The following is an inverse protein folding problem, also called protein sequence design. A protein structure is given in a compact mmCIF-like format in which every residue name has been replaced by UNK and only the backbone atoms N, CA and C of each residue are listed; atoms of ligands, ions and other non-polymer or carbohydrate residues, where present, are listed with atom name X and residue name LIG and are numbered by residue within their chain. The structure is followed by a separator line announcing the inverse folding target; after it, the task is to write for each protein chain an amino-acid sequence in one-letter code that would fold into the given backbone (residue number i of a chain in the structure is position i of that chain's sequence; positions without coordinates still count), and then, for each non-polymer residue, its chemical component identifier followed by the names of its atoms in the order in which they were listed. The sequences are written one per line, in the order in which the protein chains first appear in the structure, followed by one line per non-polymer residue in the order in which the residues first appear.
data_IF_958650271602
#
_entry.id   IF_958650271602
#
_cell.length_a   1.000
_cell.length_b   1.000
_cell.length_c   1.000
_cell.angle_alpha   90.00
_cell.angle_beta   90.00
_cell.angle_gamma   90.00
#
_symmetry.space_group_name_H-M   'P 1'
#
loop_
_entity.id
_entity.type
_entity.pdbx_description
1 polymer ?
#
# COMPACT_ATOMS: atom_id res chain seq x y z
N UNK A 1 -11.25 34.07 2.98
CA UNK A 1 -10.68 32.75 3.90
C UNK A 1 -10.95 33.03 5.59
N UNK A 2 -10.17 34.13 5.76
CA UNK A 2 -10.48 34.73 7.30
C UNK A 2 -12.18 34.77 7.88
N UNK A 3 -13.25 35.02 7.07
CA UNK A 3 -14.22 35.44 7.48
C UNK A 3 -15.14 33.91 7.48
N UNK A 4 -14.58 32.84 6.82
CA UNK A 4 -15.16 31.44 6.71
C UNK A 4 -14.34 30.53 7.95
N UNK A 5 -13.65 30.63 8.39
CA UNK A 5 -12.93 30.08 9.40
C UNK A 5 -13.87 30.72 10.57
N UNK A 6 -13.77 32.09 10.63
CA UNK A 6 -14.36 32.54 11.88
C UNK A 6 -15.98 32.18 12.08
N UNK A 7 -16.72 32.57 10.91
CA UNK A 7 -18.11 31.72 10.82
C UNK A 7 -18.27 30.26 11.24
N UNK A 8 -17.19 29.55 10.74
CA UNK A 8 -17.33 28.10 11.45
C UNK A 8 -16.76 27.56 12.75
N UNK A 9 -16.08 28.63 13.11
CA UNK A 9 -15.80 28.07 14.31
C UNK A 9 -16.70 28.60 15.33
N UNK A 10 -17.44 30.01 14.76
CA UNK A 10 -18.65 30.23 15.78
C UNK A 10 -20.21 29.24 15.71
N UNK A 11 -20.31 28.55 14.50
CA UNK A 11 -20.93 27.00 14.02
C UNK A 11 -20.20 26.34 14.94
N UNK A 12 -19.11 25.80 15.18
CA UNK A 12 -18.64 24.84 16.02
C UNK A 12 -19.30 25.14 17.58
N UNK A 13 -18.37 26.06 18.09
CA UNK A 13 -18.74 27.06 18.83
C UNK A 13 -20.15 26.55 19.58
N UNK A 14 -20.88 27.13 19.11
CA UNK A 14 -22.62 26.75 18.87
C UNK A 14 -23.49 25.09 19.38
N UNK A 15 -22.32 24.57 18.31
CA UNK A 15 -23.49 22.93 18.39
C UNK A 15 -21.93 22.53 18.24
N UNK A 16 -21.03 22.29 19.30
CA UNK A 16 -19.90 21.02 19.26
C UNK A 16 -20.36 19.70 19.40
N UNK A 17 -21.21 19.16 19.11
CA UNK A 17 -21.36 17.58 18.63
C UNK A 17 -21.98 17.92 17.25
N UNK A 18 -22.20 18.81 16.46
CA UNK A 18 -22.86 18.92 15.40
C UNK A 18 -21.75 18.95 14.35
N UNK A 19 -21.87 18.50 12.86
CA UNK A 19 -20.73 18.31 11.73
C UNK A 19 -20.22 19.73 11.34
N UNK A 20 -19.78 20.59 11.53
CA UNK A 20 -19.23 21.95 11.39
C UNK A 20 -17.54 21.92 11.33
N UNK A 21 -17.16 20.78 12.24
CA UNK A 21 -15.85 20.55 12.22
C UNK A 21 -15.69 19.97 10.90
N UNK A 22 -16.10 19.34 9.92
CA UNK A 22 -15.38 18.69 8.39
C UNK A 22 -15.04 19.76 7.72
N UNK A 23 -16.21 21.33 7.55
CA UNK A 23 -16.24 22.55 6.99
C UNK A 23 -14.91 23.08 7.64
N UNK A 24 -14.97 23.02 8.91
CA UNK A 24 -13.89 24.13 9.36
C UNK A 24 -12.39 23.53 9.14
N UNK A 25 -12.56 22.68 9.39
CA UNK A 25 -10.73 21.41 9.39
C UNK A 25 -10.11 21.42 7.96
N UNK A 26 -11.38 21.79 6.51
CA UNK A 26 -11.31 21.81 4.96
C UNK A 26 -10.49 23.46 4.84
N UNK A 27 -10.92 23.81 5.80
CA UNK A 27 -11.07 25.18 5.27
C UNK A 27 -9.99 26.01 6.24
N UNK A 28 -9.89 24.89 7.27
CA UNK A 28 -7.86 25.45 8.16
C UNK A 28 -6.64 25.22 7.14
N UNK A 29 -6.99 23.65 6.61
CA UNK A 29 -6.40 23.16 5.42
C UNK A 29 -5.65 23.90 4.67
N UNK A 30 -6.77 24.72 3.82
CA UNK A 30 -6.45 25.61 2.77
C UNK A 30 -5.99 27.25 3.10
N UNK A 31 -6.03 27.20 4.54
CA UNK A 31 -5.10 28.37 4.67
C UNK A 31 -3.78 28.07 5.58
N UNK A 32 -3.58 26.63 5.38
CA UNK A 32 -2.32 26.01 5.50
C UNK A 32 -1.86 26.33 6.87
N UNK A 33 -2.96 26.38 7.74
CA UNK A 33 -3.19 26.22 9.22
C UNK A 33 -2.98 25.05 9.62
N UNK A 34 -2.18 24.15 8.78
CA UNK A 34 -1.75 22.24 9.63
C UNK A 34 -2.32 21.46 10.58
N UNK A 35 -1.41 22.23 11.68
CA UNK A 35 -1.62 21.70 13.00
C UNK A 35 -2.98 22.58 13.56
N UNK A 36 -3.79 22.87 13.11
CA UNK A 36 -5.48 23.76 13.45
C UNK A 36 -6.40 22.68 12.97
N UNK A 37 -6.11 22.45 11.47
CA UNK A 37 -6.74 21.70 10.68
C UNK A 37 -6.70 20.09 11.35
N UNK A 38 -5.67 19.57 11.75
CA UNK A 38 -5.63 18.25 12.23
C UNK A 38 -6.08 18.27 13.70
N UNK A 39 -5.81 19.24 14.75
CA UNK A 39 -6.33 18.93 15.81
C UNK A 39 -7.94 19.49 15.77
N UNK A 40 -8.43 20.20 14.93
CA UNK A 40 -9.85 20.20 14.61
C UNK A 40 -10.76 18.95 13.85
N UNK A 41 -9.74 18.10 13.28
CA UNK A 41 -10.29 16.57 12.59
C UNK A 41 -10.77 16.09 13.27
N UNK A 42 -9.54 15.60 14.31
CA UNK A 42 -9.13 14.69 15.21
C UNK A 42 -10.27 14.22 16.57
N UNK A 43 -10.48 15.60 16.44
CA UNK A 43 -11.36 16.46 17.89
C UNK A 43 -12.92 16.08 17.70
N UNK A 44 -13.11 16.43 16.26
CA UNK A 44 -14.27 15.76 14.92
C UNK A 44 -14.73 14.33 15.71
N UNK A 45 -13.77 13.56 14.82
CA UNK A 45 -13.53 12.07 14.61
C UNK A 45 -13.81 11.66 16.14
N UNK A 46 -12.85 12.13 17.19
CA UNK A 46 -13.10 11.28 18.20
C UNK A 46 -14.97 11.08 19.15
N UNK A 47 -15.49 12.06 18.43
CA UNK A 47 -16.65 12.11 18.98
C UNK A 47 -17.53 11.16 17.43
N UNK A 48 -17.31 11.18 16.31
CA UNK A 48 -17.79 10.48 15.46
C UNK A 48 -16.99 9.68 14.95
N UNK A 49 -16.52 8.50 15.69
CA UNK A 49 -15.56 7.57 14.84
C UNK A 49 -15.42 7.09 13.50
N UNK A 50 -16.82 7.11 13.22
CA UNK A 50 -17.15 6.38 11.89
C UNK A 50 -17.38 7.36 10.78
N UNK A 51 -17.04 8.35 10.71
CA UNK A 51 -17.31 9.68 9.80
C UNK A 51 -16.76 9.91 8.64
N UNK A 52 -17.39 9.35 7.65
CA UNK A 52 -16.05 9.00 6.32
C UNK A 52 -15.83 10.19 5.89
N UNK A 53 -16.34 11.23 5.83
CA UNK A 53 -16.02 12.71 5.19
C UNK A 53 -15.26 13.38 6.50
N UNK A 54 -15.04 12.84 7.60
CA UNK A 54 -14.27 13.41 8.93
C UNK A 54 -12.61 12.62 8.45
N UNK A 55 -12.30 11.37 7.96
CA UNK A 55 -11.59 10.91 8.05
C UNK A 55 -10.62 11.25 6.62
N UNK A 56 -11.58 11.39 5.56
CA UNK A 56 -10.96 11.89 4.37
C UNK A 56 -10.59 13.54 4.31
N UNK A 57 -10.76 14.53 5.35
CA UNK A 57 -10.58 15.65 5.81
C UNK A 57 -9.22 15.50 6.40
N UNK A 58 -9.12 14.25 7.60
CA UNK A 58 -7.89 14.34 8.20
C UNK A 58 -6.99 13.79 7.56
N UNK A 59 -7.29 12.89 6.29
CA UNK A 59 -6.10 12.63 4.91
C UNK A 59 -5.38 13.34 4.27
N UNK A 60 -6.41 14.57 3.91
CA UNK A 60 -6.20 15.43 2.92
C UNK A 60 -4.78 16.67 3.86
N UNK A 61 -5.75 16.54 5.13
CA UNK A 61 -4.59 17.50 5.93
C UNK A 61 -2.77 16.44 6.42
N UNK A 62 -2.99 15.53 6.41
CA UNK A 62 -1.65 14.69 6.76
C UNK A 62 -0.87 14.77 5.59
N UNK A 63 -1.50 14.55 4.16
CA UNK A 63 -0.83 14.65 2.75
C UNK A 63 -0.21 16.34 2.45
N UNK A 64 -1.61 17.37 2.42
CA UNK A 64 -0.37 18.82 2.57
C UNK A 64 0.31 18.77 3.88
N UNK A 65 0.81 18.50 4.89
CA UNK A 65 1.69 18.29 5.70
C UNK A 65 2.98 17.55 5.22
N UNK A 66 2.97 16.86 4.26
CA UNK A 66 4.40 16.12 3.73
C UNK A 66 4.47 14.53 4.60
N UNK A 67 3.45 14.43 5.60
CA UNK A 67 3.21 13.08 6.60
C UNK A 67 2.78 12.27 5.51
N UNK A 68 3.31 11.49 4.47
CA UNK A 68 2.65 10.73 3.08
C UNK A 68 2.47 9.25 3.87
N UNK A 69 3.20 8.67 4.89
CA UNK A 69 3.09 7.62 5.68
C UNK A 69 1.50 7.36 6.48
N UNK A 70 1.75 8.41 7.34
CA UNK A 70 0.41 8.43 8.39
C UNK A 70 -0.99 8.89 7.24
N UNK A 71 -0.44 9.42 6.10
CA UNK A 71 -2.34 9.53 5.37
C UNK A 71 -2.36 8.33 4.66
N UNK A 72 -1.00 7.53 4.17
CA UNK A 72 -1.79 5.81 3.89
C UNK A 72 -2.50 4.83 4.92
N UNK A 73 -2.61 5.03 6.26
CA UNK A 73 -2.69 3.76 7.18
C UNK A 73 -4.56 4.71 7.31
N UNK A 74 -4.52 5.62 7.33
CA UNK A 74 -6.08 6.27 7.43
C UNK A 74 -6.80 6.83 6.04
N UNK A 75 -6.22 6.67 5.04
CA UNK A 75 -7.02 7.07 3.32
C UNK A 75 -8.04 4.98 3.25
N UNK A 76 -7.64 4.42 4.05
CA UNK A 76 -8.77 3.04 3.53
C UNK A 76 -9.59 2.71 4.95
N UNK A 77 -9.93 4.02 6.05
CA UNK A 77 -11.04 3.88 6.93
C UNK A 77 -12.08 4.28 6.42
N UNK A 78 -12.13 5.66 5.31
CA UNK A 78 -13.48 5.64 4.78
C UNK A 78 -13.94 4.76 3.71
N UNK A 79 -13.03 4.42 3.14
CA UNK A 79 -13.56 3.27 1.85
C UNK A 79 -13.87 1.90 3.08
N UNK A 80 -13.71 1.71 3.85
CA UNK A 80 -14.01 0.31 4.76
C UNK A 80 -15.29 0.91 5.50
N UNK A 81 -15.90 2.20 5.27
CA UNK A 81 -17.04 2.52 6.14
C UNK A 81 -17.89 2.93 4.86
N UNK A 82 -17.36 3.59 4.09
CA UNK A 82 -18.36 3.57 2.56
C UNK A 82 -17.27 3.43 1.29
N UNK A 83 -17.46 2.27 0.70
CA UNK A 83 -16.63 1.80 -0.31
C UNK A 83 -17.01 2.84 -1.44
N UNK A 84 -17.81 3.38 -1.31
CA UNK A 84 -18.35 4.50 -2.69
C UNK A 84 -17.89 6.07 -2.10
N UNK A 85 -17.33 6.11 -1.08
CA UNK A 85 -16.64 7.57 -0.92
C UNK A 85 -16.19 7.90 -1.81
N UNK A 86 -16.12 9.14 -2.73
CA UNK A 86 -15.82 9.83 -3.47
C UNK A 86 -14.75 10.55 -3.36
N UNK A 87 -14.34 11.20 -1.71
CA UNK A 87 -13.26 11.68 -1.71
C UNK A 87 -12.16 10.31 -1.06
N UNK A 88 -12.55 9.48 -0.43
CA UNK A 88 -10.97 8.76 -0.25
C UNK A 88 -10.93 7.89 -1.65
N UNK A 89 -11.83 7.47 -2.58
CA UNK A 89 -11.18 6.79 -3.85
C UNK A 89 -10.58 8.38 -4.79
N UNK A 90 -10.42 9.48 -4.80
CA UNK A 90 -9.96 10.29 -5.20
C UNK A 90 -8.48 10.56 -4.70
N UNK A 91 -8.64 10.48 -3.13
CA UNK A 91 -7.01 10.34 -2.63
C UNK A 91 -6.42 8.96 -2.70
N UNK A 92 -6.97 8.08 -2.61
CA UNK A 92 -6.49 6.50 -3.20
C UNK A 92 -5.82 6.97 -4.47
N UNK A 93 -6.38 7.31 -5.49
CA UNK A 93 -5.74 7.83 -6.49
C UNK A 93 -4.76 9.07 -6.77
N UNK A 94 -5.03 9.85 -6.38
CA UNK A 94 -3.60 10.61 -5.89
C UNK A 94 -2.51 10.34 -5.03
N UNK A 95 -2.80 9.32 -4.06
CA UNK A 95 -1.58 8.16 -3.27
C UNK A 95 -0.73 7.51 -4.75
N UNK A 96 -1.81 6.76 -5.37
CA UNK A 96 -1.26 5.93 -6.35
C UNK A 96 -0.06 6.53 -7.73
N UNK A 97 -0.81 7.71 -7.99
CA UNK A 97 -0.05 8.88 -8.41
C UNK A 97 1.12 8.86 -7.88
N UNK A 98 1.10 9.78 -6.78
CA UNK A 98 2.38 10.15 -5.41
C UNK A 98 3.18 9.01 -5.52
N UNK A 99 3.53 7.78 -5.76
CA UNK A 99 4.00 6.71 -5.85
C UNK A 99 4.25 6.12 -7.32
N UNK A 100 3.64 7.13 -8.21
CA UNK A 100 3.92 6.38 -9.77
C UNK A 100 3.30 5.17 -10.32
N UNK A 101 2.63 4.87 -9.43
CA UNK A 101 1.15 3.88 -9.93
C UNK A 101 -0.21 4.37 -10.77
N UNK A 102 0.48 4.85 -11.91
CA UNK A 102 -0.82 5.76 -12.66
C UNK A 102 -1.76 4.75 -12.88
N UNK A 103 -1.63 3.68 -12.71
CA UNK A 103 -2.70 2.59 -13.65
C UNK A 103 -3.69 2.26 -12.68
N UNK A 104 -3.33 2.08 -10.98
CA UNK A 104 -4.01 2.05 -10.19
C UNK A 104 -4.88 3.68 -9.90
N UNK A 105 -4.08 4.54 -10.10
CA UNK A 105 -4.25 6.13 -10.09
C UNK A 105 -5.98 6.05 -10.87
N UNK A 106 -5.53 5.76 -12.19
CA UNK A 106 -6.53 5.95 -13.24
C UNK A 106 -7.81 4.85 -12.59
N UNK A 107 -7.88 3.53 -12.00
CA UNK A 107 -9.06 2.99 -11.82
C UNK A 107 -9.40 3.58 -10.42
N UNK A 108 -9.23 4.01 -9.34
CA UNK A 108 -9.34 5.05 -8.42
C UNK A 108 -10.48 6.21 -9.01
N UNK A 109 -9.83 6.78 -10.08
CA UNK A 109 -10.29 8.22 -10.05
C UNK A 109 -11.60 7.43 -11.11
N UNK A 110 -11.45 6.55 -11.98
CA UNK A 110 -12.35 6.06 -12.61
C UNK A 110 -13.85 5.67 -11.71
N UNK A 111 -13.78 5.45 -10.73
CA UNK A 111 -14.63 4.59 -9.74
C UNK A 111 -15.20 6.32 -8.95
N UNK A 112 -14.40 6.85 -8.83
CA UNK A 112 -14.80 8.21 -8.46
C UNK A 112 -15.35 9.14 -9.58
N UNK A 113 -15.23 8.63 -10.31
CA UNK A 113 -16.00 9.41 -11.95
C UNK A 113 -17.39 8.53 -12.32
N UNK A 114 -17.52 7.39 -12.18
CA UNK A 114 -18.69 6.57 -11.88
C UNK A 114 -19.61 7.24 -11.05
N UNK A 115 -18.87 7.46 -9.78
CA UNK A 115 -20.31 7.98 -8.76
C UNK A 115 -20.55 9.76 -8.62
N UNK A 116 -19.54 10.26 -8.97
CA UNK A 116 -19.74 12.06 -8.97
C UNK A 116 -19.08 12.04 -10.32
N UNK A 117 -19.78 12.30 -11.51
CA UNK A 117 -19.09 12.81 -12.90
C UNK A 117 -19.13 14.20 -12.76
N UNK A 118 -20.04 14.93 -11.48
CA UNK A 118 -19.92 16.60 -11.89
C UNK A 118 -19.27 17.66 -11.39
N UNK A 119 -18.47 16.59 -9.90
CA UNK A 119 -17.36 16.81 -8.93
C UNK A 119 -16.45 17.60 -9.47
N UNK A 120 -16.22 19.08 -9.08
CA UNK A 120 -15.16 19.25 -9.74
C UNK A 120 -13.61 18.82 -8.96
N UNK A 121 -13.52 18.40 -8.06
CA UNK A 121 -12.63 17.61 -7.82
C UNK A 121 -12.56 16.60 -8.86
N UNK A 122 -13.27 15.38 -8.94
CA UNK A 122 -13.33 14.28 -10.34
C UNK A 122 -12.65 15.13 -11.01
N UNK A 123 -13.35 15.98 -11.50
CA UNK A 123 -13.06 16.54 -13.00
C UNK A 123 -11.39 16.98 -13.25
N UNK A 124 -11.22 18.12 -11.69
CA UNK A 124 -9.53 18.10 -11.91
C UNK A 124 -8.62 16.70 -11.96
N UNK A 125 -8.80 15.82 -11.44
CA UNK A 125 -8.12 14.81 -11.01
C UNK A 125 -8.11 14.14 -12.73
N UNK A 126 -9.36 14.52 -13.33
CA UNK A 126 -9.32 13.13 -14.77
C UNK A 126 -8.26 14.26 -15.67
N UNK A 127 -8.36 16.19 -15.75
CA UNK A 127 -7.62 16.89 -16.59
C UNK A 127 -6.04 16.58 -16.06
N UNK A 128 -5.95 16.31 -14.83
CA UNK A 128 -4.19 16.22 -14.60
C UNK A 128 -4.25 15.18 -15.03
N UNK A 129 -4.47 13.96 -14.98
CA UNK A 129 -4.40 12.13 -15.59
C UNK A 129 -3.92 12.80 -17.23
N UNK A 130 -5.03 13.71 -17.92
CA UNK A 130 -5.23 14.10 -19.11
C UNK A 130 -3.22 15.09 -19.90
N UNK A 131 -3.24 15.92 -18.48
CA UNK A 131 -2.22 16.58 -18.68
C UNK A 131 -0.82 16.22 -18.08
N UNK A 132 -0.70 15.99 -17.20
CA UNK A 132 0.28 14.48 -17.50
C UNK A 132 1.26 14.41 -18.64
N UNK A 133 2.37 14.45 -19.22
CA UNK A 133 2.83 13.95 -20.69
C UNK A 133 2.23 12.68 -19.99
N UNK A 134 2.55 11.67 -21.27
CA UNK A 134 2.21 10.29 -21.48
C UNK A 134 4.39 10.46 -21.09
N UNK A 135 4.79 10.37 -20.30
CA UNK A 135 6.22 10.28 -19.96
C UNK A 135 6.35 9.14 -20.52
N UNK A 136 7.20 8.69 -21.26
CA UNK A 136 7.16 7.30 -22.57
C UNK A 136 6.39 6.53 -21.64
N UNK A 137 6.01 5.73 -22.20
CA UNK A 137 5.10 4.30 -21.72
C UNK A 137 5.92 4.15 -20.36
N UNK A 138 5.60 4.41 -19.20
CA UNK A 138 6.79 3.55 -18.42
C UNK A 138 7.19 2.06 -18.76
N UNK A 139 8.61 2.16 -18.74
CA UNK A 139 8.46 0.78 -19.24
C UNK A 139 7.84 -0.43 -18.61
N UNK A 140 7.11 -1.19 -19.59
CA UNK A 140 6.43 -2.12 -19.12
C UNK A 140 7.09 -3.11 -17.62
N UNK A 141 6.97 -2.28 -16.55
CA UNK A 141 8.10 -2.55 -15.48
C UNK A 141 9.55 -3.80 -16.01
N UNK A 142 9.72 -3.59 -16.58
CA UNK A 142 10.79 -4.72 -17.19
C UNK A 142 10.56 -6.10 -17.03
N UNK A 143 9.11 -6.28 -17.89
CA UNK A 143 8.95 -7.78 -17.41
C UNK A 143 10.04 -8.47 -17.58
N UNK A 144 10.56 -9.00 -16.54
CA UNK A 144 11.65 -9.58 -16.47
C UNK A 144 11.55 -10.53 -17.39
N UNK A 145 11.72 -11.11 -18.60
CA UNK A 145 11.04 -11.68 -19.56
C UNK A 145 11.00 -12.89 -19.36
N UNK A 146 10.28 -13.56 -18.57
CA UNK A 146 10.34 -15.05 -17.54
C UNK A 146 11.58 -15.76 -18.72
N UNK A 147 12.61 -15.28 -18.00
CA UNK A 147 13.37 -16.44 -18.75
C UNK A 147 13.73 -17.47 -18.62
N UNK A 148 14.21 -18.00 -19.43
CA UNK A 148 13.24 -19.60 -19.89
C UNK A 148 14.32 -20.85 -18.29
N UNK A 149 12.88 -21.34 -17.86
CA UNK A 149 13.66 -21.71 -16.55
C UNK A 149 13.72 -20.78 -15.25
N UNK A 150 12.88 -19.68 -15.59
CA UNK A 150 12.90 -18.73 -14.19
C UNK A 150 11.72 -18.96 -13.14
N UNK A 151 10.91 -19.69 -13.48
CA UNK A 151 9.88 -21.00 -12.88
C UNK A 151 10.50 -21.88 -12.21
N UNK A 152 11.53 -22.54 -12.63
CA UNK A 152 12.35 -23.59 -11.87
C UNK A 152 13.57 -23.43 -11.19
N UNK A 153 14.04 -22.41 -11.04
CA UNK A 153 15.55 -21.81 -10.34
C UNK A 153 15.24 -22.28 -9.11
N UNK A 154 13.92 -22.54 -8.30
CA UNK A 154 13.61 -23.06 -6.95
C UNK A 154 12.67 -24.79 -6.96
N UNK A 155 12.85 -25.58 -8.45
CA UNK A 155 11.89 -26.63 -8.13
C UNK A 155 12.98 -27.36 -7.30
N UNK A 156 13.82 -28.01 -7.22
CA UNK A 156 14.78 -28.58 -6.43
C UNK A 156 14.11 -28.74 -4.55
N UNK A 157 13.63 -27.38 -4.46
CA UNK A 157 13.20 -26.78 -3.05
C UNK A 157 12.08 -27.48 -2.81
N UNK A 158 11.30 -27.73 -3.98
CA UNK A 158 9.82 -27.90 -3.44
C UNK A 158 10.22 -29.59 -3.52
N UNK A 159 11.45 -30.13 -3.73
CA UNK A 159 11.26 -31.73 -3.66
C UNK A 159 12.01 -31.93 -1.61
N UNK A 160 12.74 -31.11 -1.63
CA UNK A 160 12.99 -30.77 -0.22
C UNK A 160 12.24 -30.21 1.10
N UNK A 161 10.60 -30.24 0.46
CA UNK A 161 9.41 -29.80 1.23
C UNK A 161 8.69 -28.29 1.34
N UNK A 162 9.36 -27.21 0.28
CA UNK A 162 8.65 -26.23 0.06
C UNK A 162 7.70 -26.42 -0.42
N UNK A 163 6.15 -25.93 0.01
CA UNK A 163 5.21 -25.53 -1.19
C UNK A 163 5.14 -24.45 -1.72
N UNK A 164 5.77 -23.66 -1.27
CA UNK A 164 5.95 -22.31 -2.53
C UNK A 164 7.46 -22.27 -2.35
N UNK A 165 7.87 -21.50 -3.46
CA UNK A 165 8.81 -21.12 -3.20
C UNK A 165 9.00 -20.15 -4.36
N UNK A 166 9.08 -18.51 -4.35
CA UNK A 166 9.26 -17.26 -4.80
C UNK A 166 9.92 -16.45 -4.97
N UNK A 167 10.63 -15.57 -5.68
CA UNK A 167 11.38 -13.94 -5.81
C UNK A 167 10.01 -13.11 -6.33
N UNK A 168 10.02 -12.31 -5.59
CA UNK A 168 9.33 -11.25 -5.74
C UNK A 168 9.64 -9.99 -5.73
N UNK A 169 9.10 -8.75 -6.62
CA UNK A 169 9.85 -7.09 -6.25
C UNK A 169 9.00 -6.60 -5.55
N UNK A 170 10.17 -5.35 -5.51
CA UNK A 170 9.14 -4.56 -4.24
C UNK A 170 7.55 -3.89 -4.21
N UNK A 171 7.09 -4.24 -5.93
CA UNK A 171 5.78 -3.71 -6.21
C UNK A 171 4.76 -5.60 -5.94
N UNK A 172 5.49 -6.05 -5.58
CA UNK A 172 4.74 -7.73 -5.81
C UNK A 172 4.58 -8.67 -7.03
N UNK A 173 5.64 -8.15 -7.85
CA UNK A 173 5.21 -8.83 -9.28
C UNK A 173 6.09 -10.23 -8.77
N UNK A 174 5.73 -11.36 -9.16
CA UNK A 174 6.49 -12.81 -8.89
C UNK A 174 7.44 -12.54 -10.01
N UNK A 175 9.02 -12.74 -9.91
CA UNK A 175 10.05 -12.78 -10.96
C UNK A 175 9.86 -13.99 -10.77
N UNK A 176 10.15 -15.03 -10.24
CA UNK A 176 10.68 -16.52 -10.32
C UNK A 176 9.95 -17.11 -9.22
N UNK A 177 10.02 -18.53 -9.31
CA UNK A 177 9.45 -19.47 -8.72
C UNK A 177 7.77 -20.01 -8.57
N UNK A 178 7.35 -20.47 -7.54
CA UNK A 178 6.22 -21.25 -8.26
C UNK A 178 5.49 -21.36 -6.66
N UNK A 179 3.89 -21.23 -6.35
CA UNK A 179 3.63 -21.60 -5.51
C UNK A 179 2.32 -22.46 -5.72
N UNK A 180 2.13 -23.48 -5.66
CA UNK A 180 0.94 -24.33 -5.96
C UNK A 180 0.31 -24.96 -4.69
N UNK A 181 -0.97 -24.46 -4.54
CA UNK A 181 -1.92 -24.92 -3.45
C UNK A 181 -2.11 -26.48 -3.92
N UNK A 182 -2.87 -26.74 -2.65
CA UNK A 182 -3.22 -28.31 -2.60
C UNK A 182 -4.12 -28.85 -3.41
N UNK A 183 -4.68 -27.77 -4.64
CA UNK A 183 -5.57 -27.98 -5.47
C UNK A 183 -5.09 -28.02 -6.81
N UNK A 184 -3.81 -27.66 -6.82
CA UNK A 184 -2.83 -26.91 -8.21
C UNK A 184 -3.09 -25.90 -8.81
N UNK A 185 -4.01 -25.12 -8.25
CA UNK A 185 -4.54 -23.65 -8.10
C UNK A 185 -2.95 -22.54 -7.69
N UNK A 186 -2.23 -22.14 -8.62
CA UNK A 186 -1.49 -21.15 -8.75
C UNK A 186 -1.77 -19.88 -7.70
N UNK A 187 -1.16 -19.37 -6.74
CA UNK A 187 -1.17 -18.55 -5.75
C UNK A 187 -0.17 -17.61 -5.57
N UNK A 188 0.82 -17.75 -6.75
CA UNK A 188 1.90 -16.91 -6.34
C UNK A 188 1.71 -15.67 -6.69
N UNK A 189 0.44 -15.28 -7.74
CA UNK A 189 0.29 -13.87 -7.88
C UNK A 189 -0.35 -12.86 -6.85
N UNK A 190 -0.99 -13.79 -5.85
CA UNK A 190 -1.52 -13.22 -4.67
C UNK A 190 -0.88 -13.12 -3.52
N UNK A 191 0.23 -13.86 -3.76
CA UNK A 191 1.03 -13.91 -2.27
C UNK A 191 2.23 -12.56 -2.91
N UNK A 192 2.49 -12.66 -3.75
CA UNK A 192 3.10 -11.60 -4.08
C UNK A 192 2.27 -10.35 -4.28
N UNK A 193 1.05 -10.35 -4.41
CA UNK A 193 0.22 -8.39 -4.10
C UNK A 193 0.25 -8.84 -2.16
N UNK A 194 -0.08 -9.66 -1.59
CA UNK A 194 0.17 -9.59 -0.70
C UNK A 194 1.46 -8.81 0.58
N UNK A 195 2.61 -9.13 -0.72
CA UNK A 195 3.83 -9.03 -0.01
C UNK A 195 4.27 -7.41 -0.98
N UNK A 196 3.76 -6.52 -1.58
CA UNK A 196 3.58 -5.16 -2.07
C UNK A 196 4.08 -4.36 -1.07
N UNK A 197 5.05 -3.86 -0.78
CA UNK A 197 5.55 -2.95 -0.23
C UNK A 197 6.45 -3.03 1.06
N UNK A 198 6.29 -4.85 1.34
CA UNK A 198 6.62 -5.57 2.88
C UNK A 198 8.11 -4.46 2.63
N UNK A 199 9.25 -4.07 2.25
CA UNK A 199 10.54 -3.76 1.87
C UNK A 199 10.59 -2.80 2.40
N UNK A 200 9.27 -1.49 2.78
CA UNK A 200 9.53 0.01 2.25
C UNK A 200 8.42 -0.63 4.13
N UNK A 201 8.09 -1.17 4.23
CA UNK A 201 7.13 -1.50 5.65
C UNK A 201 7.98 -2.09 6.83
N UNK A 202 9.00 -2.80 6.53
CA UNK A 202 10.12 -3.03 7.19
C UNK A 202 11.34 -2.84 7.42
N UNK A 203 11.94 -1.12 6.84
CA UNK A 203 13.04 -0.80 6.69
C UNK A 203 11.97 0.34 7.71
N UNK A 204 10.33 0.56 7.46
CA UNK A 204 10.40 1.66 8.31
C UNK A 204 9.94 1.45 9.62
N UNK A 205 9.56 -0.05 10.27
CA UNK A 205 9.25 -0.10 11.56
C UNK A 205 11.05 -0.45 11.95
N UNK A 206 12.59 -0.62 11.24
CA UNK A 206 13.32 -0.84 11.38
C UNK A 206 14.18 0.16 12.48
N UNK A 207 13.65 1.37 11.40
CA UNK A 207 14.30 2.79 11.66
C UNK A 207 13.53 3.26 13.13
N UNK A 208 12.35 2.53 13.11
CA UNK A 208 11.25 3.07 14.25
C UNK A 208 11.76 2.53 15.60
N UNK A 209 11.94 1.29 15.29
CA UNK A 209 12.65 0.13 16.35
C UNK A 209 13.60 -0.07 16.92
N UNK A 210 14.75 0.83 16.06
CA UNK A 210 15.98 0.95 16.10
C UNK A 210 16.99 -0.13 16.23
N UNK A 211 16.16 -1.32 15.03
CA UNK A 211 16.83 -2.23 14.71
C UNK A 211 17.85 -2.60 13.63
N UNK A 212 18.70 -3.12 13.81
CA UNK A 212 19.53 -3.58 12.69
C UNK A 212 19.28 -4.17 11.24
N UNK A 213 19.80 -4.43 10.19
CA UNK A 213 19.64 -4.33 8.79
C UNK A 213 18.75 -5.63 8.97
N UNK A 214 17.39 -5.89 8.06
CA UNK A 214 16.65 -6.88 8.75
C UNK A 214 17.24 -8.30 7.38
N UNK A 215 16.63 -9.76 8.18
CA UNK A 215 18.19 -10.40 7.90
C UNK A 215 16.89 -11.36 7.36
N UNK A 216 15.75 -11.60 8.11
CA UNK A 216 14.87 -12.87 7.83
C UNK A 216 13.79 -12.27 8.64
N UNK A 217 12.71 -12.77 8.03
CA UNK A 217 11.43 -12.96 8.80
C UNK A 217 10.41 -13.93 8.76
N UNK A 218 9.53 -14.68 9.78
CA UNK A 218 9.71 -15.84 9.83
C UNK A 218 7.83 -15.94 10.60
N UNK A 219 7.02 -16.23 9.60
CA UNK A 219 5.26 -16.32 9.74
C UNK A 219 4.78 -17.15 10.22
N UNK A 220 4.05 -17.64 10.97
CA UNK A 220 3.30 -18.75 11.34
C UNK A 220 2.33 -18.85 10.95
N UNK A 221 1.51 -19.52 9.95
CA UNK A 221 0.07 -19.37 9.56
C UNK A 221 -0.97 -20.89 10.40
N UNK A 222 -1.76 -20.71 10.50
CA UNK A 222 -2.64 -21.93 10.64
C UNK A 222 -2.10 -23.74 10.06
N UNK A 223 -2.11 -23.18 8.20
CA UNK A 223 -1.59 -23.99 7.34
C UNK A 223 -0.06 -24.50 7.53
N UNK A 224 0.36 -23.49 7.65
CA UNK A 224 2.05 -23.54 7.36
C UNK A 224 2.87 -22.37 8.18
N UNK A 225 4.11 -22.49 7.51
CA UNK A 225 5.00 -21.25 8.05
C UNK A 225 5.87 -20.63 6.87
N UNK A 226 5.98 -19.64 7.12
CA UNK A 226 6.29 -18.67 5.64
C UNK A 226 7.63 -18.55 6.24
N UNK A 227 8.71 -18.54 5.20
CA UNK A 227 10.05 -17.65 5.53
C UNK A 227 10.16 -16.72 4.47
N UNK A 228 10.87 -15.86 5.12
CA UNK A 228 11.04 -14.02 4.29
C UNK A 228 12.17 -13.74 3.98
N UNK A 229 13.00 -13.45 3.36
CA UNK A 229 14.38 -12.75 3.33
C UNK A 229 14.97 -11.90 2.55
N UNK A 230 15.69 -10.69 2.34
CA UNK A 230 15.66 -9.81 1.18
C UNK A 230 16.87 -10.80 0.29
N UNK A 231 16.19 -10.14 -0.84
CA UNK A 231 17.10 -10.54 -2.14
C UNK A 231 17.95 -9.36 -2.71
N UNK A 232 19.07 -9.66 -3.61
CA UNK A 232 18.89 -8.49 -4.53
C UNK A 232 18.16 -7.91 -5.32
N UNK A 233 18.28 -6.58 -5.55
CA UNK A 233 17.63 -5.72 -6.33
C UNK A 233 16.21 -5.16 -5.74
N UNK A 234 16.48 -4.96 -4.78
CA UNK A 234 15.17 -4.86 -3.41
C UNK A 234 13.89 -5.52 -3.49
N UNK A 235 14.56 -6.86 -4.09
CA UNK A 235 13.35 -8.00 -4.30
C UNK A 235 13.63 -9.08 -2.85
N UNK A 236 12.37 -9.68 -2.58
CA UNK A 236 11.83 -10.70 -1.41
C UNK A 236 12.12 -11.92 -1.61
N UNK A 237 12.85 -13.20 -1.17
CA UNK A 237 12.29 -13.90 -1.18
C UNK A 237 11.38 -15.08 -0.77
N UNK A 238 10.59 -15.75 -0.98
CA UNK A 238 9.93 -16.48 -0.14
C UNK A 238 9.68 -17.65 -0.03
N UNK A 239 9.59 -18.61 0.69
CA UNK A 239 9.14 -19.92 1.19
C UNK A 239 8.19 -20.53 2.11
N UNK A 240 7.04 -21.04 1.70
CA UNK A 240 6.24 -21.90 2.39
C UNK A 240 6.42 -22.99 2.70
N UNK A 241 5.98 -23.54 3.79
CA UNK A 241 6.31 -24.94 4.31
C UNK A 241 4.49 -25.40 5.10
N UNK A 242 4.72 -26.55 4.96
CA UNK A 242 3.55 -26.97 6.04
C UNK A 242 3.52 -27.02 7.03
N UNK A 243 2.32 -27.03 8.06
CA UNK A 243 1.84 -27.51 9.09
C UNK A 243 2.86 -28.37 9.64
N UNK A 244 4.00 -28.67 10.69
CA UNK A 244 4.51 -29.78 10.96
C UNK A 244 5.88 -30.20 10.59
N UNK A 245 6.37 -28.64 9.75
CA UNK A 245 7.45 -28.88 9.18
C UNK A 245 8.66 -28.41 10.66
N UNK A 246 9.45 -29.33 10.46
CA UNK A 246 10.76 -28.61 11.51
C UNK A 246 11.02 -26.81 11.61
N UNK A 247 10.97 -26.16 12.77
CA UNK A 247 10.92 -24.86 12.78
C UNK A 247 12.70 -24.67 11.97
N UNK A 248 13.34 -25.66 11.84
CA UNK A 248 14.65 -24.79 11.44
C UNK A 248 14.63 -24.96 9.46
N UNK A 249 14.15 -26.11 8.89
CA UNK A 249 13.78 -25.79 7.56
C UNK A 249 13.24 -24.80 7.01
N UNK A 250 12.25 -23.98 7.22
CA UNK A 250 12.16 -22.86 6.45
C UNK A 250 13.05 -21.97 6.73
N UNK A 251 13.66 -21.79 7.58
CA UNK A 251 14.90 -20.84 7.76
C UNK A 251 16.13 -21.47 6.58
N UNK A 252 16.53 -22.63 6.94
CA UNK A 252 17.40 -22.99 5.55
C UNK A 252 16.92 -23.11 4.26
N UNK A 253 15.85 -23.60 4.05
CA UNK A 253 15.57 -23.04 2.31
C UNK A 253 15.35 -21.50 2.16
N UNK A 254 15.31 -21.20 2.80
CA UNK A 254 14.67 -19.57 2.13
C UNK A 254 16.26 -19.11 2.34
N UNK A 255 17.08 -19.20 2.83
CA UNK A 255 18.56 -18.79 2.84
C UNK A 255 18.90 -19.74 1.50
N UNK A 256 18.78 -20.84 1.00
CA UNK A 256 19.04 -21.33 -0.19
C UNK A 256 18.47 -20.42 -1.44
N UNK A 257 16.83 -20.29 -1.51
CA UNK A 257 16.19 -19.73 -2.12
C UNK A 257 17.16 -17.98 -2.33
N UNK A 258 17.17 -17.56 -1.11
CA UNK A 258 17.95 -16.12 -1.70
C UNK A 258 19.44 -16.70 -2.48
N UNK A 259 20.15 -17.37 -2.40
CA UNK A 259 21.56 -17.30 -2.80
C UNK A 259 21.23 -17.77 -4.16
N UNK A 260 20.09 -18.87 -4.68
CA UNK A 260 19.60 -18.60 -6.13
C UNK A 260 19.15 -17.87 -6.80
N UNK A 261 18.37 -17.29 -6.48
CA UNK A 261 17.56 -15.57 -6.37
C UNK A 261 18.67 -14.47 -7.02
N UNK A 262 19.85 -14.53 -5.87
CA UNK A 262 20.65 -13.40 -5.98
C UNK A 262 21.76 -14.35 -7.35
N UNK A 263 22.26 -15.47 -7.00
CA UNK A 263 23.15 -16.06 -8.69
C UNK A 263 22.45 -15.79 -9.50
N UNK A 264 20.61 -16.03 -9.75
CA UNK A 264 20.09 -15.86 -11.14
C UNK A 264 19.84 -14.26 -11.37
N UNK A 265 19.74 -13.35 -10.79
CA UNK A 265 19.87 -12.09 -10.78
C UNK A 265 21.42 -11.75 -11.19
N UNK A 266 22.02 -12.12 -10.85
CA UNK A 266 23.58 -11.69 -11.35
C UNK A 266 23.69 -11.74 -13.10
N UNK A 267 23.25 -13.26 -13.26
CA UNK A 267 23.17 -14.07 -14.69
C UNK A 267 22.14 -13.26 -15.25
N UNK A 268 21.51 -12.29 -14.84
CA UNK A 268 20.43 -11.60 -16.23
C UNK A 268 21.28 -10.32 -17.13
#
# INVERSE_FOLDING_TARGET
MPDEIARLSEAMARDPRGMAWVALADALRRARQLPAAERTALRGLARHPYHADGHDALDRIAADAGDLGRARDEWEMPLRLDARHVGALLGMGWIALAGGDRATATRWWEGAQALAPTDARVLAAGRQLAAAPVAAAVPTPARHPLTRGAQDIFASLEDEGAHAALLVDDAGFVIAGRATGAAGVDHAHALGAELSGLTADVERARLQLQLGAWERLLVECEDGTMALAPAASDCITVIATPAGTPSGLPRLLVERARRRANGWLEAL
#
